data_IF_227634074278
#
_entry.id   IF_227634074278
#
_cell.length_a   1.000
_cell.length_b   1.000
_cell.length_c   1.000
_cell.angle_alpha   90.00
_cell.angle_beta   90.00
_cell.angle_gamma   90.00
#
_symmetry.space_group_name_H-M   'P 1'
#
loop_
_entity.id
_entity.type
_entity.pdbx_description
1 polymer ?
#
# COMPACT_ATOMS: atom_id res chain seq x y z
N UNK A 1 16.92 20.38 0.71
CA UNK A 1 15.64 19.96 0.87
C UNK A 1 15.61 18.83 0.76
N UNK A 2 15.76 18.30 1.48
CA UNK A 2 15.92 16.50 1.39
C UNK A 2 14.33 16.53 2.34
N UNK A 3 13.67 15.89 0.92
CA UNK A 3 12.13 15.00 1.26
C UNK A 3 12.47 13.85 2.23
N UNK A 4 12.03 14.25 3.30
CA UNK A 4 11.99 12.88 3.85
C UNK A 4 12.07 11.72 2.82
N UNK A 5 12.50 10.55 3.17
CA UNK A 5 12.15 9.59 2.32
C UNK A 5 11.52 8.53 3.14
N UNK A 6 10.01 8.41 2.93
CA UNK A 6 8.96 7.79 3.76
C UNK A 6 9.65 6.83 3.47
N UNK A 7 9.87 5.66 4.19
CA UNK A 7 10.73 4.86 4.29
C UNK A 7 9.94 3.54 3.75
N UNK A 8 9.80 3.51 2.24
CA UNK A 8 8.23 2.68 1.97
C UNK A 8 8.39 1.46 2.46
N UNK A 9 7.98 0.89 2.90
CA UNK A 9 8.43 -1.16 3.38
C UNK A 9 7.32 -1.51 2.19
N UNK A 10 8.33 -2.58 1.87
CA UNK A 10 8.15 -3.42 0.50
C UNK A 10 7.51 -4.74 1.71
N UNK A 11 6.40 -5.45 1.02
CA UNK A 11 6.01 -6.71 1.64
C UNK A 11 6.02 -8.05 -0.01
N UNK A 12 6.43 -8.53 -0.10
CA UNK A 12 6.27 -9.88 -1.74
C UNK A 12 5.25 -10.68 -1.04
N UNK A 13 4.41 -10.69 -2.03
CA UNK A 13 3.29 -11.84 -1.35
C UNK A 13 2.78 -13.04 -2.68
N UNK A 14 2.56 -13.54 -2.76
CA UNK A 14 1.88 -14.23 -3.79
C UNK A 14 2.30 -13.82 -5.05
N UNK A 15 3.66 -13.51 -5.31
CA UNK A 15 3.74 -13.18 -6.73
C UNK A 15 3.25 -11.59 -7.06
N UNK A 16 2.96 -10.76 -5.64
CA UNK A 16 3.07 -9.53 -5.91
C UNK A 16 4.24 -8.81 -5.18
N UNK A 17 4.24 -7.24 -5.18
CA UNK A 17 4.69 -6.59 -3.75
C UNK A 17 3.57 -5.84 -3.41
N UNK A 18 3.39 -6.09 -2.09
CA UNK A 18 3.23 -4.53 -1.03
C UNK A 18 3.64 -3.70 -0.86
N UNK A 19 3.72 -2.26 -1.36
CA UNK A 19 4.43 -1.36 -0.72
C UNK A 19 3.48 -0.05 -0.10
N UNK A 20 4.27 0.17 1.11
CA UNK A 20 3.28 0.49 2.56
C UNK A 20 4.18 2.12 2.98
N UNK A 21 3.46 3.01 3.02
CA UNK A 21 4.01 4.39 3.68
C UNK A 21 3.23 4.60 4.75
N UNK A 22 4.02 4.70 6.04
CA UNK A 22 3.10 5.00 6.92
C UNK A 22 4.17 6.28 7.42
N UNK A 23 3.12 7.19 8.02
CA UNK A 23 3.34 8.99 8.53
C UNK A 23 2.33 9.20 9.09
N UNK A 24 2.96 9.89 9.90
CA UNK A 24 2.07 10.64 11.21
C UNK A 24 1.19 11.63 10.87
N UNK A 25 0.23 11.90 10.99
CA UNK A 25 -0.90 12.31 10.71
C UNK A 25 -0.81 13.90 10.84
N UNK A 26 0.12 14.67 11.71
CA UNK A 26 0.64 15.98 11.97
C UNK A 26 1.88 15.24 12.47
N UNK A 27 2.57 16.84 12.58
CA UNK A 27 4.06 16.69 12.51
C UNK A 27 3.82 16.66 14.22
N UNK A 28 4.90 15.86 14.33
CA UNK A 28 4.93 15.18 16.39
C UNK A 28 3.75 14.52 16.67
N UNK A 29 2.46 14.39 16.10
CA UNK A 29 1.44 13.80 16.56
C UNK A 29 2.11 12.04 16.67
N UNK A 30 0.72 11.61 17.70
CA UNK A 30 0.81 9.64 18.34
C UNK A 30 0.12 9.06 17.14
N UNK A 31 -0.67 9.82 16.20
CA UNK A 31 -1.12 8.76 15.41
C UNK A 31 -0.80 9.35 14.16
N UNK A 32 -0.63 7.92 12.98
CA UNK A 32 0.21 7.66 11.91
C UNK A 32 -1.31 7.36 11.09
N UNK A 33 -0.72 7.42 9.64
CA UNK A 33 -1.65 6.63 8.60
C UNK A 33 -0.72 6.28 7.57
N UNK A 34 -1.70 5.49 6.79
CA UNK A 34 -0.62 5.15 5.30
C UNK A 34 -1.00 5.47 4.53
N UNK A 35 -0.49 5.03 3.51
CA UNK A 35 -0.56 5.47 1.46
C UNK A 35 -0.15 3.85 1.12
N UNK A 36 -0.84 3.14 0.64
CA UNK A 36 -0.65 1.90 0.10
C UNK A 36 -1.06 1.26 -1.44
N UNK A 37 -0.17 0.67 -2.35
CA UNK A 37 -0.33 -0.16 -3.44
C UNK A 37 0.15 -1.51 -3.68
N UNK A 38 -0.57 -2.12 -4.32
CA UNK A 38 0.19 -3.60 -4.72
C UNK A 38 0.17 -3.33 -6.52
N UNK A 39 1.68 -3.96 -6.82
CA UNK A 39 1.75 -4.24 -7.92
C UNK A 39 2.27 -5.43 -8.27
N UNK A 40 3.10 -5.67 -9.49
CA UNK A 40 3.70 -7.04 -9.65
C UNK A 40 5.11 -6.47 -9.47
N UNK A 41 6.19 -7.62 -9.19
CA UNK A 41 7.32 -7.35 -9.26
C UNK A 41 7.99 -6.80 -10.77
N UNK A 42 8.39 -5.87 -10.30
CA UNK A 42 9.42 -5.01 -11.64
C UNK A 42 7.97 -4.09 -12.39
N UNK A 43 7.12 -3.59 -11.84
CA UNK A 43 6.53 -2.99 -12.45
C UNK A 43 6.39 -1.48 -12.54
N UNK A 44 5.84 -0.60 -13.52
CA UNK A 44 5.91 0.50 -13.72
C UNK A 44 4.92 0.99 -12.74
N UNK A 45 4.58 1.50 -12.28
CA UNK A 45 3.25 2.13 -10.65
C UNK A 45 2.85 3.61 -11.52
N UNK A 46 3.44 3.94 -11.96
CA UNK A 46 3.69 5.57 -13.20
C UNK A 46 2.18 5.22 -14.09
N UNK A 47 2.42 3.39 -14.37
CA UNK A 47 1.39 3.41 -15.96
C UNK A 47 0.07 2.91 -15.02
N UNK A 48 -1.29 3.12 -15.22
CA UNK A 48 -2.70 3.00 -15.27
C UNK A 48 -2.46 1.55 -15.69
N UNK A 49 -3.22 0.74 -14.34
CA UNK A 49 -3.24 -0.89 -14.40
C UNK A 49 -2.08 -1.80 -14.05
N UNK A 50 -0.90 -0.68 -13.47
CA UNK A 50 0.20 -1.14 -13.48
C UNK A 50 0.15 -1.64 -11.64
N UNK A 51 -0.63 -1.31 -11.03
CA UNK A 51 -0.66 -1.17 -9.41
C UNK A 51 -2.01 -0.50 -9.37
N UNK A 52 -2.48 -1.15 -8.01
CA UNK A 52 -3.71 -0.79 -7.25
C UNK A 52 -3.56 -0.23 -5.94
N UNK A 53 -3.89 0.99 -5.85
CA UNK A 53 -4.19 2.05 -5.02
C UNK A 53 -5.14 1.64 -3.73
N UNK A 54 -4.83 1.70 -2.99
CA UNK A 54 -5.79 1.40 -1.34
C UNK A 54 -5.51 2.47 -0.41
N UNK A 55 -6.20 2.97 0.12
CA UNK A 55 -6.36 4.33 1.48
C UNK A 55 -5.30 5.49 1.13
N UNK A 56 -5.57 5.59 -0.15
CA UNK A 56 -4.78 7.09 -0.99
C UNK A 56 -4.69 7.68 -0.20
N UNK A 57 -6.24 8.67 0.69
CA UNK A 57 -6.29 10.13 0.75
C UNK A 57 -5.69 9.26 2.48
N UNK A 58 -5.02 8.62 3.22
CA UNK A 58 -5.10 8.55 4.39
C UNK A 58 -5.77 8.51 5.62
N UNK A 59 -7.15 8.47 5.39
CA UNK A 59 -8.33 8.66 6.62
C UNK A 59 -8.57 7.93 7.54
N UNK A 60 -8.06 6.56 7.76
CA UNK A 60 -8.12 5.76 8.84
C UNK A 60 -6.53 6.35 9.13
N UNK A 61 -6.82 6.28 10.52
CA UNK A 61 -5.43 6.35 11.81
C UNK A 61 -5.46 5.78 12.77
N UNK A 62 -3.66 5.35 13.33
CA UNK A 62 -3.56 4.41 13.74
C UNK A 62 -2.61 4.80 15.30
N UNK A 63 -2.43 3.99 16.04
CA UNK A 63 -1.25 4.64 17.06
C UNK A 63 -0.03 4.71 17.31
N UNK A 64 0.59 3.78 16.13
CA UNK A 64 1.64 3.57 15.66
C UNK A 64 1.61 3.50 14.52
N UNK A 65 3.49 3.82 13.97
CA UNK A 65 4.10 3.65 12.53
C UNK A 65 3.64 1.90 12.29
N UNK A 66 3.66 0.99 13.33
CA UNK A 66 3.57 -0.58 13.01
C UNK A 66 2.29 -0.85 12.61
N UNK A 67 1.78 -0.48 13.54
CA UNK A 67 0.05 -0.41 13.57
C UNK A 67 -0.59 -0.20 12.42
N UNK A 68 -0.26 0.90 11.52
CA UNK A 68 -0.36 1.05 10.00
C UNK A 68 0.18 0.41 9.08
N UNK A 69 1.49 -0.04 9.43
CA UNK A 69 1.86 -0.79 8.55
C UNK A 69 1.58 -2.36 8.48
N UNK A 70 1.33 -2.67 9.62
CA UNK A 70 0.98 -4.24 9.91
C UNK A 70 -0.91 -4.22 9.06
N UNK A 71 -1.69 -3.02 9.44
CA UNK A 71 -2.93 -2.83 8.82
C UNK A 71 -2.92 -2.86 6.66
N UNK A 72 -1.89 -2.11 6.43
CA UNK A 72 -1.97 -1.74 5.28
C UNK A 72 -1.17 -3.30 4.32
N UNK A 73 -0.13 -4.11 5.29
CA UNK A 73 -0.08 -5.28 4.14
C UNK A 73 -1.35 -6.30 4.72
N UNK A 74 -2.15 -6.05 5.58
CA UNK A 74 -2.79 -6.90 6.07
C UNK A 74 -4.11 -6.93 4.89
N UNK A 75 -4.28 -5.43 4.16
CA UNK A 75 -5.54 -4.97 3.23
C UNK A 75 -4.58 -4.93 1.90
N UNK A 76 -3.24 -5.32 1.63
CA UNK A 76 -2.77 -5.74 0.69
C UNK A 76 -3.04 -7.23 0.55
N UNK A 77 -2.70 -8.27 1.50
CA UNK A 77 -3.30 -9.53 1.24
C UNK A 77 -4.24 -9.69 0.71
N UNK A 78 -5.53 -9.20 1.82
CA UNK A 78 -6.61 -9.28 1.01
C UNK A 78 -7.09 -8.75 -0.50
N UNK A 79 -6.36 -8.05 -1.21
CA UNK A 79 -6.64 -7.71 -2.35
C UNK A 79 -5.80 -8.75 -3.28
N UNK A 80 -4.76 -9.31 -2.99
CA UNK A 80 -3.78 -10.42 -3.49
C UNK A 80 -4.72 -11.74 -3.85
N UNK A 81 -5.45 -12.12 -2.32
CA UNK A 81 -6.11 -13.10 -2.14
C UNK A 81 -7.59 -13.11 -3.00
N UNK A 82 -8.50 -11.95 -3.35
CA UNK A 82 -9.43 -11.37 -3.73
C UNK A 82 -10.59 -11.54 -2.88
N UNK A 83 -10.15 -11.54 -1.69
CA UNK A 83 -10.84 -11.54 -0.13
C UNK A 83 -11.69 -9.81 0.21
N UNK A 84 -11.04 -8.83 -0.42
CA UNK A 84 -11.08 -7.58 -0.29
C UNK A 84 -12.66 -7.26 -0.59
N UNK A 85 -13.24 -6.61 -0.25
CA UNK A 85 -14.57 -6.00 -0.18
C UNK A 85 -14.89 -5.27 -2.15
N UNK A 86 -13.98 -4.61 -2.05
CA UNK A 86 -13.95 -3.18 -3.10
C UNK A 86 -12.81 -3.46 -4.47
N UNK A 87 -11.80 -4.18 -3.91
CA UNK A 87 -10.50 -4.26 -4.59
C UNK A 87 -9.85 -5.96 -5.06
N UNK A 88 -9.61 -6.10 -5.82
CA UNK A 88 -8.58 -7.17 -6.81
C UNK A 88 -7.64 -7.01 -7.77
N UNK A 89 -6.36 -7.65 -7.05
CA UNK A 89 -5.60 -7.77 -7.95
C UNK A 89 -6.04 -8.47 -9.26
N UNK A 90 -6.80 -9.17 -9.94
CA UNK A 90 -7.62 -9.26 -11.16
C UNK A 90 -7.37 -8.53 -12.29
N UNK A 91 -7.72 -7.33 -11.88
CA UNK A 91 -7.59 -5.64 -12.86
C UNK A 91 -5.81 -6.06 -13.39
N UNK A 92 -4.95 -6.14 -12.78
CA UNK A 92 -3.43 -6.13 -13.03
C UNK A 92 -3.53 -7.32 -13.78
N UNK A 93 -3.55 -8.42 -13.55
CA UNK A 93 -3.85 -9.77 -14.42
C UNK A 93 -4.38 -9.70 -15.85
N UNK A 94 -5.39 -9.15 -16.17
CA UNK A 94 -5.72 -9.26 -17.48
C UNK A 94 -5.09 -7.85 -18.30
N UNK A 95 -4.15 -7.35 -17.95
CA UNK A 95 -3.51 -6.84 -18.40
C UNK A 95 -1.95 -6.90 -18.73
N UNK A 96 -1.80 -8.53 -18.89
CA UNK A 96 -0.79 -8.77 -19.20
C UNK A 96 0.36 -8.47 -19.56
N UNK A 97 1.77 -8.45 -18.70
CA UNK A 97 2.62 -7.90 -19.06
C UNK A 97 3.40 -8.08 -19.97
#
# INVERSE_FOLDING_TARGET
MSAAQLETQKVDYEGFEIHVSAMPVQEGGTRYTYTAYVCHPGADVTLPGHSIHYHPDGEETFRSEQEAVEEAAHVGRSIIEGTHPDLSVLSLVTHGY
#
